data_IF_664298608485
#
_entry.id   IF_664298608485
#
_cell.length_a   1.000
_cell.length_b   1.000
_cell.length_c   1.000
_cell.angle_alpha   90.00
_cell.angle_beta   90.00
_cell.angle_gamma   90.00
#
_symmetry.space_group_name_H-M   'P 1'
#
loop_
_entity.id
_entity.type
_entity.pdbx_description
1 polymer ?
#
# COMPACT_ATOMS: atom_id res chain seq x y z
N UNK A 1 8.71 15.29 57.39
CA UNK A 1 9.86 15.80 56.78
C UNK A 1 10.25 14.57 55.97
N UNK A 2 10.99 15.41 54.08
CA UNK A 2 11.43 14.69 53.47
C UNK A 2 10.21 14.01 52.66
N UNK A 3 9.77 15.42 51.40
CA UNK A 3 9.13 14.63 50.33
C UNK A 3 10.60 14.42 49.12
N UNK A 4 10.02 13.54 48.55
CA UNK A 4 10.45 13.60 46.95
C UNK A 4 10.72 12.25 46.11
N UNK A 5 9.98 12.45 44.99
CA UNK A 5 10.68 11.46 43.88
C UNK A 5 9.40 10.52 43.52
N UNK A 6 8.50 10.77 43.03
CA UNK A 6 8.00 9.91 41.19
C UNK A 6 7.50 10.75 39.93
N UNK A 7 7.92 11.27 39.58
CA UNK A 7 7.84 12.03 38.18
C UNK A 7 8.95 10.94 37.47
N UNK A 8 7.65 10.00 36.52
CA UNK A 8 8.65 9.38 35.62
C UNK A 8 7.89 8.09 34.94
N UNK A 9 6.11 8.74 34.66
CA UNK A 9 5.13 7.74 33.78
C UNK A 9 4.12 8.39 32.98
N UNK A 10 4.86 9.07 32.16
CA UNK A 10 4.04 9.78 31.00
C UNK A 10 4.68 10.26 29.70
N UNK A 11 5.21 8.80 29.13
CA UNK A 11 5.71 9.25 27.62
C UNK A 11 5.56 7.75 26.81
N UNK A 12 4.41 6.79 27.21
CA UNK A 12 4.47 5.57 26.55
C UNK A 12 2.75 5.59 25.96
N UNK A 13 2.03 6.96 26.05
CA UNK A 13 0.22 6.42 25.40
C UNK A 13 0.17 7.64 24.40
N UNK A 14 0.99 8.61 23.89
CA UNK A 14 0.91 9.15 22.78
C UNK A 14 1.23 8.51 21.48
N UNK A 15 1.83 7.57 21.36
CA UNK A 15 2.23 6.98 19.70
C UNK A 15 1.15 6.11 19.54
N UNK A 16 0.06 5.37 20.03
CA UNK A 16 -0.60 4.71 19.54
C UNK A 16 -1.50 5.88 19.35
N UNK A 17 -2.41 6.48 19.48
CA UNK A 17 -3.53 7.52 19.41
C UNK A 17 -2.83 8.62 18.12
N UNK A 18 -1.52 9.01 17.71
CA UNK A 18 -1.25 9.37 16.64
C UNK A 18 -1.60 8.65 15.40
N UNK A 19 -1.06 7.15 15.23
CA UNK A 19 -1.42 6.31 14.12
C UNK A 19 -3.07 6.14 13.56
N UNK A 20 -3.98 6.02 14.76
CA UNK A 20 -5.37 5.75 14.41
C UNK A 20 -5.96 7.20 13.85
N UNK A 21 -5.34 8.42 14.23
CA UNK A 21 -5.61 9.57 13.67
C UNK A 21 -5.27 10.17 12.61
N UNK A 22 -3.98 9.53 12.01
CA UNK A 22 -3.87 9.83 10.48
C UNK A 22 -4.40 8.73 9.78
N UNK A 23 -4.75 7.74 9.75
CA UNK A 23 -5.16 6.62 9.18
C UNK A 23 -6.93 7.22 9.13
N UNK A 24 -7.69 7.57 9.87
CA UNK A 24 -8.94 8.12 10.02
C UNK A 24 -8.62 9.58 9.03
N UNK A 25 -7.98 10.21 9.34
CA UNK A 25 -7.64 11.52 8.00
C UNK A 25 -7.43 10.78 6.72
N UNK A 26 -6.98 9.81 6.52
CA UNK A 26 -6.56 9.50 5.12
C UNK A 26 -7.55 9.04 4.72
N UNK A 27 -8.07 8.45 5.36
CA UNK A 27 -9.88 7.90 4.72
C UNK A 27 -10.96 8.37 4.50
N UNK A 28 -10.83 9.80 5.44
CA UNK A 28 -11.69 10.74 5.29
C UNK A 28 -10.93 11.06 4.12
N UNK A 29 -9.83 12.09 3.81
CA UNK A 29 -9.49 12.17 2.50
C UNK A 29 -9.41 11.67 1.24
N UNK A 30 -9.63 9.81 1.36
CA UNK A 30 -10.14 9.20 0.10
C UNK A 30 -11.52 9.34 0.03
N UNK A 31 -12.18 9.37 0.83
CA UNK A 31 -13.91 9.80 0.74
C UNK A 31 -13.69 11.17 0.24
N UNK A 32 -13.49 12.24 0.38
CA UNK A 32 -13.86 13.28 -0.15
C UNK A 32 -13.31 13.46 -1.51
N UNK A 33 -12.04 12.75 -2.09
CA UNK A 33 -12.14 13.05 -3.52
C UNK A 33 -13.46 12.75 -4.55
N UNK A 34 -12.65 13.10 -5.78
CA UNK A 34 -14.04 12.75 -6.57
C UNK A 34 -14.54 11.33 -7.13
N UNK A 35 -13.54 10.32 -6.25
CA UNK A 35 -13.85 9.04 -6.60
C UNK A 35 -13.83 8.40 -5.06
N UNK A 36 -14.86 8.56 -4.96
CA UNK A 36 -15.17 8.52 -3.46
C UNK A 36 -15.50 6.89 -3.24
N UNK A 37 -16.03 6.23 -4.40
CA UNK A 37 -16.28 4.69 -4.47
C UNK A 37 -15.06 3.69 -4.52
N UNK A 38 -14.23 4.57 -3.89
CA UNK A 38 -12.74 3.56 -4.35
C UNK A 38 -12.25 3.53 -3.00
N UNK A 39 -12.38 4.32 -2.23
CA UNK A 39 -12.10 4.90 -0.37
C UNK A 39 -12.72 3.23 0.16
N UNK A 40 -11.24 3.05 0.56
CA UNK A 40 -11.60 1.75 1.50
C UNK A 40 -11.66 1.69 2.79
N UNK A 41 -12.52 1.05 4.03
CA UNK A 41 -13.15 1.68 5.01
C UNK A 41 -12.16 0.84 6.32
N UNK A 42 -11.83 1.66 7.11
CA UNK A 42 -10.63 1.53 7.86
C UNK A 42 -9.77 0.19 8.53
N UNK A 43 -10.85 -0.65 8.98
CA UNK A 43 -10.49 -2.22 8.71
C UNK A 43 -9.90 -2.68 8.22
N UNK A 44 -9.49 -2.60 6.71
CA UNK A 44 -8.98 -2.65 5.44
C UNK A 44 -7.77 -2.77 5.74
N UNK A 45 -7.15 -2.18 6.59
CA UNK A 45 -5.88 -1.33 7.52
C UNK A 45 -5.29 -1.75 8.36
N UNK A 46 -4.83 -3.09 8.37
CA UNK A 46 -3.93 -3.68 9.77
C UNK A 46 -2.60 -3.45 9.83
N UNK A 47 -2.80 -2.18 11.17
CA UNK A 47 -1.26 -1.50 11.87
C UNK A 47 -0.58 -2.54 11.91
N UNK A 48 0.80 -2.26 11.51
CA UNK A 48 1.37 -3.24 12.02
C UNK A 48 3.01 -2.27 13.12
N UNK A 49 2.87 -2.69 14.28
CA UNK A 49 3.71 -1.66 15.35
C UNK A 49 4.89 -2.60 15.98
N UNK A 50 5.18 -4.01 15.25
CA UNK A 50 5.53 -4.84 16.01
C UNK A 50 6.35 -6.09 15.18
N UNK A 51 7.05 -7.26 15.80
CA UNK A 51 6.61 -8.50 15.08
C UNK A 51 5.25 -9.53 15.11
N UNK A 52 4.59 -9.49 13.64
CA UNK A 52 3.54 -10.21 13.78
C UNK A 52 3.76 -10.70 12.58
N UNK A 53 3.46 -12.01 12.32
CA UNK A 53 3.52 -12.57 11.05
C UNK A 53 2.98 -12.20 10.25
N UNK A 54 2.40 -12.24 8.78
CA UNK A 54 2.04 -12.12 8.01
C UNK A 54 0.06 -12.43 8.12
N UNK A 55 -0.84 -11.94 8.01
CA UNK A 55 -1.81 -12.51 7.90
C UNK A 55 -2.22 -13.14 6.55
N UNK A 56 -3.09 -14.08 6.53
CA UNK A 56 -3.72 -14.92 4.83
C UNK A 56 -4.56 -14.09 4.36
N UNK A 57 -5.29 -13.08 4.99
CA UNK A 57 -5.87 -11.77 4.18
C UNK A 57 -5.44 -10.58 4.13
N UNK A 58 -4.24 -10.60 3.85
CA UNK A 58 -2.93 -9.54 3.38
C UNK A 58 -3.25 -9.41 1.66
N UNK A 59 -3.64 -8.80 1.28
CA UNK A 59 -3.49 -8.26 -0.12
C UNK A 59 -2.51 -8.63 -1.66
N UNK A 60 -2.25 -9.47 -1.30
CA UNK A 60 -1.21 -9.83 -2.44
C UNK A 60 -1.60 -9.62 -3.88
N UNK A 61 -0.22 -8.95 -5.09
CA UNK A 61 -0.41 -9.35 -6.09
C UNK A 61 -1.09 -10.01 -6.88
N UNK A 62 -2.05 -10.11 -7.88
CA UNK A 62 -2.49 -11.65 -8.54
C UNK A 62 -3.05 -12.93 -7.73
N UNK A 63 -3.21 -12.72 -5.95
CA UNK A 63 -3.41 -13.41 -5.26
C UNK A 63 -2.14 -14.52 -5.27
N UNK A 64 -0.86 -14.10 -5.71
CA UNK A 64 0.33 -15.24 -5.55
C UNK A 64 1.62 -13.99 -5.65
N UNK A 65 2.18 -15.22 -5.14
CA UNK A 65 3.92 -14.44 -4.98
C UNK A 65 4.41 -14.13 -6.48
N UNK A 66 4.63 -12.92 -6.24
CA UNK A 66 5.38 -12.54 -7.85
C UNK A 66 6.83 -13.16 -8.13
N UNK A 67 6.69 -12.96 -9.85
CA UNK A 67 7.76 -13.67 -10.11
C UNK A 67 9.10 -12.45 -10.36
N UNK A 68 10.36 -13.26 -10.11
CA UNK A 68 11.53 -12.55 -9.92
C UNK A 68 12.64 -13.78 -10.63
N UNK A 69 12.64 -14.04 -11.91
CA UNK A 69 12.63 -15.05 -12.87
C UNK A 69 12.46 -16.28 -12.58
N UNK A 70 13.53 -16.77 -12.20
CA UNK A 70 13.03 -18.71 -11.69
C UNK A 70 12.81 -19.00 -10.23
N UNK A 71 13.10 -17.57 -9.36
CA UNK A 71 12.57 -17.33 -7.95
C UNK A 71 10.79 -16.41 -8.06
N UNK A 72 10.81 -16.61 -6.85
CA UNK A 72 9.06 -16.36 -6.62
C UNK A 72 9.03 -15.40 -5.18
N UNK A 73 8.44 -14.30 -4.88
CA UNK A 73 8.82 -13.32 -3.73
C UNK A 73 7.53 -13.30 -3.23
N UNK A 74 7.12 -13.69 -2.26
CA UNK A 74 6.03 -13.39 -1.50
C UNK A 74 6.00 -11.77 -0.90
N UNK A 75 5.05 -10.92 -1.72
CA UNK A 75 4.70 -9.45 -0.96
C UNK A 75 2.85 -9.26 -0.96
N UNK A 76 3.05 -8.33 -0.48
CA UNK A 76 1.46 -7.86 0.18
C UNK A 76 1.82 -6.56 -0.20
N UNK A 77 0.57 -5.81 -0.14
CA UNK A 77 0.19 -4.16 -0.49
C UNK A 77 0.71 -3.53 1.46
N UNK A 78 1.38 -2.72 0.87
CA UNK A 78 1.58 -1.93 2.07
C UNK A 78 1.26 -0.36 2.05
N UNK A 79 0.71 0.29 3.18
CA UNK A 79 0.62 1.89 3.13
C UNK A 79 1.58 2.60 4.17
N UNK A 80 2.05 3.46 4.07
CA UNK A 80 2.92 4.40 4.80
C UNK A 80 2.57 5.60 4.75
N UNK A 81 2.10 6.15 5.96
CA UNK A 81 1.69 7.55 6.05
C UNK A 81 3.07 8.47 6.80
N UNK A 82 3.85 8.99 6.76
CA UNK A 82 4.92 9.51 7.37
C UNK A 82 4.55 10.87 8.44
N UNK A 83 3.12 11.22 8.22
CA UNK A 83 2.72 11.98 8.83
C UNK A 83 3.08 13.63 8.59
N UNK A 84 3.57 14.57 9.28
CA UNK A 84 3.62 16.37 8.77
C UNK A 84 2.54 16.92 7.45
N UNK A 85 1.59 16.42 6.99
CA UNK A 85 1.18 16.63 5.92
C UNK A 85 1.42 15.84 4.45
N UNK A 86 2.60 15.27 4.66
CA UNK A 86 2.78 14.04 3.27
C UNK A 86 1.72 13.20 3.23
N UNK A 87 1.73 12.91 1.88
CA UNK A 87 0.95 12.17 1.32
C UNK A 87 1.05 10.13 1.63
N UNK A 88 -0.02 9.87 1.66
CA UNK A 88 0.46 8.35 1.94
C UNK A 88 1.16 7.25 0.74
N UNK A 89 2.20 6.71 1.04
CA UNK A 89 2.82 6.42 0.33
C UNK A 89 2.51 4.66 0.30
N UNK A 90 2.14 4.18 -1.06
CA UNK A 90 1.89 2.51 -1.02
C UNK A 90 3.50 1.96 -1.44
N UNK A 91 3.50 0.90 -0.73
CA UNK A 91 4.64 0.35 -1.10
C UNK A 91 4.61 -1.50 -0.92
N UNK A 92 5.14 -2.24 -0.59
CA UNK A 92 5.21 -3.53 -0.27
C UNK A 92 5.94 -4.33 1.41
N UNK A 93 5.17 -5.08 1.99
CA UNK A 93 5.55 -5.21 3.03
C UNK A 93 5.44 -7.37 2.62
N UNK A 94 6.88 -7.76 3.35
CA UNK A 94 7.41 -9.10 3.11
C UNK A 94 7.15 -9.67 4.79
N UNK A 95 7.45 -11.08 4.87
CA UNK A 95 7.77 -11.77 6.50
C UNK A 95 9.24 -11.97 6.48
N UNK A 96 10.14 -11.48 7.42
CA UNK A 96 11.13 -12.34 7.97
C UNK A 96 11.38 -12.40 8.96
N UNK A 97 12.07 -13.24 9.62
CA UNK A 97 12.21 -13.94 10.88
C UNK A 97 10.90 -14.02 11.96
N UNK A 98 9.72 -13.77 11.21
CA UNK A 98 8.84 -13.98 11.99
C UNK A 98 7.90 -12.86 12.53
N UNK A 99 8.41 -11.90 11.76
CA UNK A 99 7.65 -9.88 11.65
C UNK A 99 7.57 -9.81 10.43
N UNK A 100 7.33 -8.80 10.20
CA UNK A 100 6.74 -7.44 8.89
C UNK A 100 7.85 -6.85 8.35
N UNK A 101 8.44 -6.89 7.86
CA UNK A 101 9.42 -5.57 6.97
C UNK A 101 8.63 -5.21 5.92
N UNK A 102 8.51 -3.34 5.74
CA UNK A 102 8.09 -2.76 4.30
C UNK A 102 9.26 -1.87 3.90
N UNK A 103 8.52 -1.81 2.47
CA UNK A 103 10.00 -0.62 1.84
C UNK A 103 8.70 0.24 0.81
N UNK A 104 9.15 1.57 1.17
CA UNK A 104 8.97 2.55 0.44
C UNK A 104 9.76 3.40 -0.07
N UNK A 105 9.16 4.57 -1.21
CA UNK A 105 9.97 5.10 -1.74
C UNK A 105 9.38 6.56 -0.86
N UNK A 106 10.29 7.34 -0.48
CA UNK A 106 9.88 8.70 -0.10
C UNK A 106 10.94 9.78 -0.57
N UNK A 107 10.81 10.72 -1.16
CA UNK A 107 11.80 11.69 -1.72
C UNK A 107 12.88 11.01 -2.38
N UNK A 108 12.82 9.98 -3.36
CA UNK A 108 13.90 8.96 -3.99
C UNK A 108 14.80 8.56 -2.72
N UNK A 109 14.54 8.16 -2.06
CA UNK A 109 14.88 7.71 -1.23
C UNK A 109 14.22 6.28 -0.76
N UNK A 110 15.11 5.23 -0.55
CA UNK A 110 14.45 4.07 -0.33
C UNK A 110 14.16 3.54 1.53
N UNK A 111 13.15 3.47 1.89
CA UNK A 111 12.88 3.65 3.16
C UNK A 111 12.31 2.31 3.56
N UNK A 112 13.10 1.47 4.45
CA UNK A 112 12.61 -0.05 5.01
C UNK A 112 12.48 0.30 6.41
N UNK A 113 10.72 0.19 6.61
CA UNK A 113 10.22 -0.07 8.04
C UNK A 113 9.98 -1.55 8.83
N UNK A 114 10.11 -1.21 9.89
CA UNK A 114 9.95 -2.82 10.98
C UNK A 114 8.74 -2.76 11.46
N UNK A 115 7.56 -1.40 11.54
CA UNK A 115 6.81 -0.77 12.31
C UNK A 115 6.10 0.44 11.77
N UNK A 116 5.56 0.96 12.27
CA UNK A 116 4.73 1.97 12.01
C UNK A 116 4.28 2.91 10.68
N UNK A 117 3.80 1.34 9.78
CA UNK A 117 2.95 1.11 8.48
C UNK A 117 1.89 0.60 8.44
N UNK A 118 1.12 0.03 7.88
CA UNK A 118 -0.32 -0.41 7.56
C UNK A 118 -0.26 -1.70 6.35
N UNK A 119 -0.49 -2.53 6.64
CA UNK A 119 -0.88 -3.59 5.84
C UNK A 119 -2.20 -3.36 4.86
N UNK A 120 -2.43 -3.68 3.72
CA UNK A 120 -3.89 -3.80 3.33
C UNK A 120 -3.97 -5.20 3.61
N UNK A 121 -5.14 -5.12 3.95
CA UNK A 121 -6.10 -6.47 4.31
C UNK A 121 -7.61 -7.13 4.21
N UNK A 122 -8.09 -8.05 3.65
CA UNK A 122 -8.77 -8.01 3.15
C UNK A 122 -9.95 -9.12 3.86
N UNK A 123 -10.67 -8.93 4.81
CA UNK A 123 -11.52 -9.72 5.76
C UNK A 123 -13.20 -9.90 5.16
N UNK A 124 -13.46 -11.27 5.22
CA UNK A 124 -14.65 -11.71 4.70
C UNK A 124 -14.60 -11.98 3.52
N UNK A 125 -15.59 -11.75 2.74
CA UNK A 125 -16.25 -11.96 1.29
C UNK A 125 -16.24 -11.24 0.41
N UNK A 126 -16.34 -10.91 -0.96
CA UNK A 126 -17.43 -9.90 -1.94
C UNK A 126 -18.39 -9.75 -1.22
N UNK A 127 -19.31 -10.39 -0.84
CA UNK A 127 -20.53 -10.47 -0.16
C UNK A 127 -20.58 -9.99 0.72
N UNK A 128 -20.00 -10.18 1.73
CA UNK A 128 -20.04 -9.26 2.94
C UNK A 128 -19.73 -8.13 3.40
N UNK A 129 -18.62 -8.20 2.16
CA UNK A 129 -17.91 -6.29 1.77
C UNK A 129 -18.95 -5.53 1.32
N UNK A 130 -19.14 -6.18 0.03
CA UNK A 130 -20.07 -5.47 -1.25
C UNK A 130 -19.14 -5.16 -2.05
N UNK A 131 -17.92 -5.22 -1.85
CA UNK A 131 -16.89 -4.71 -3.40
C UNK A 131 -15.65 -6.34 -2.64
N UNK A 132 -15.12 -6.28 -4.00
CA UNK A 132 -13.54 -7.08 -4.05
C UNK A 132 -12.42 -5.83 -4.82
N UNK A 133 -11.33 -6.52 -4.50
CA UNK A 133 -10.54 -5.88 -5.35
C UNK A 133 -9.85 -6.92 -5.89
N UNK A 134 -9.55 -6.43 -7.44
CA UNK A 134 -8.90 -6.87 -8.62
C UNK A 134 -7.60 -6.16 -9.17
N UNK A 135 -6.51 -6.86 -9.77
CA UNK A 135 -5.54 -6.07 -10.29
C UNK A 135 -5.97 -6.18 -11.90
N UNK A 136 -5.80 -4.65 -12.31
CA UNK A 136 -6.54 -4.60 -13.80
C UNK A 136 -4.91 -3.72 -13.76
N UNK A 137 -4.82 -4.47 -15.59
CA UNK A 137 -3.62 -3.20 -16.51
C UNK A 137 -3.88 -1.83 -16.57
N UNK A 138 -3.08 -0.59 -16.61
CA UNK A 138 -3.71 0.19 -16.54
C UNK A 138 -4.45 0.54 -17.91
N UNK A 139 -4.25 0.15 -19.15
CA UNK A 139 -4.43 0.53 -20.26
C UNK A 139 -6.16 -0.19 -20.74
N UNK A 140 -6.49 -0.93 -19.69
CA UNK A 140 -7.63 -1.69 -20.00
C UNK A 140 -8.77 -1.39 -18.34
N UNK A 141 -8.17 -0.48 -17.67
CA UNK A 141 -8.71 -0.03 -15.86
C UNK A 141 -9.84 0.83 -16.20
N UNK A 142 -10.89 0.40 -15.83
CA UNK A 142 -12.01 1.71 -15.39
C UNK A 142 -11.54 2.57 -14.40
N UNK A 143 -11.18 3.99 -14.56
CA UNK A 143 -10.44 4.98 -13.82
C UNK A 143 -11.51 4.89 -12.48
N UNK A 144 -12.46 5.12 -12.98
CA UNK A 144 -13.64 4.62 -12.03
C UNK A 144 -13.66 3.25 -10.79
N UNK A 145 -12.82 2.67 -10.83
CA UNK A 145 -12.63 1.59 -9.76
C UNK A 145 -10.83 2.02 -8.78
N UNK A 146 -9.96 2.87 -9.44
CA UNK A 146 -8.33 2.41 -8.96
C UNK A 146 -8.31 2.67 -7.57
N UNK A 147 -7.96 1.92 -6.57
CA UNK A 147 -7.83 2.32 -5.68
C UNK A 147 -6.56 3.40 -5.48
N UNK A 148 -6.84 5.01 -4.83
CA UNK A 148 -6.12 5.93 -5.21
C UNK A 148 -5.83 6.00 -3.28
N UNK A 149 -4.33 6.73 -2.76
CA UNK A 149 -4.88 7.38 -1.56
C UNK A 149 -4.70 8.84 -2.29
N UNK A 150 -5.95 9.53 -1.52
CA UNK A 150 -6.28 10.68 -1.11
C UNK A 150 -6.10 11.52 -2.60
N UNK A 151 -6.03 12.50 -2.64
CA UNK A 151 -5.81 13.52 -3.29
C UNK A 151 -4.21 13.91 -4.32
N UNK A 152 -3.41 12.96 -3.54
CA UNK A 152 -2.22 12.75 -4.70
C UNK A 152 -2.46 11.90 -5.81
N UNK A 153 -3.94 10.93 -5.53
CA UNK A 153 -4.27 9.71 -6.39
C UNK A 153 -3.11 8.73 -7.08
N UNK A 154 -2.07 8.63 -6.05
CA UNK A 154 -1.20 7.78 -5.98
C UNK A 154 -2.01 6.29 -5.83
N UNK A 155 -1.28 5.21 -6.06
CA UNK A 155 -2.01 3.94 -6.48
C UNK A 155 -1.25 2.45 -5.95
N UNK A 156 -1.31 1.21 -5.59
CA UNK A 156 -0.44 0.61 -5.26
C UNK A 156 -0.33 0.09 -6.82
N UNK A 157 0.74 -0.61 -7.24
CA UNK A 157 1.00 -0.90 -8.27
C UNK A 157 2.39 -2.07 -8.28
N UNK A 158 1.18 -2.68 -9.41
CA UNK A 158 2.67 -4.02 -10.13
C UNK A 158 3.32 -3.70 -11.56
N UNK A 159 4.55 -3.24 -11.74
CA UNK A 159 5.29 -3.64 -12.84
C UNK A 159 5.80 -4.66 -13.26
N UNK A 160 5.29 -5.69 -14.63
CA UNK A 160 5.51 -6.42 -15.27
C UNK A 160 6.57 -6.60 -16.03
N UNK A 161 7.46 -6.50 -15.70
CA UNK A 161 8.48 -6.80 -16.90
C UNK A 161 8.86 -7.92 -17.81
N UNK A 162 8.50 -8.23 -19.15
CA UNK A 162 8.28 -9.02 -19.97
C UNK A 162 7.79 -10.32 -19.49
N UNK A 163 6.26 -10.56 -18.26
CA UNK A 163 6.15 -11.79 -17.78
C UNK A 163 6.93 -12.54 -16.78
N UNK A 164 8.31 -11.87 -16.69
CA UNK A 164 9.61 -12.93 -15.77
C UNK A 164 9.54 -12.30 -14.40
N UNK A 165 9.70 -11.04 -15.06
CA UNK A 165 9.75 -10.19 -13.58
C UNK A 165 8.76 -9.30 -12.82
N UNK A 166 8.30 -9.07 -11.71
CA UNK A 166 7.20 -8.32 -11.26
C UNK A 166 7.65 -7.55 -10.01
N UNK A 167 7.34 -6.46 -10.02
CA UNK A 167 7.45 -5.31 -8.99
C UNK A 167 6.51 -4.41 -8.54
N UNK A 168 6.52 -5.08 -7.15
CA UNK A 168 5.16 -3.62 -6.72
C UNK A 168 6.05 -2.62 -5.78
N UNK A 169 4.67 -1.34 -6.21
CA UNK A 169 5.33 -0.31 -5.80
C UNK A 169 4.36 0.69 -5.39
N UNK A 170 4.73 1.97 -6.01
CA UNK A 170 3.73 3.47 -5.88
C UNK A 170 3.60 3.84 -7.62
N UNK A 171 2.49 3.88 -7.79
CA UNK A 171 2.18 4.74 -9.23
C UNK A 171 1.87 5.94 -8.92
N UNK A 172 2.50 6.83 -9.55
CA UNK A 172 1.68 8.21 -9.50
C UNK A 172 0.89 8.41 -10.98
N UNK A 173 -0.38 8.22 -10.60
CA UNK A 173 -1.36 7.94 -11.77
C UNK A 173 -1.30 9.40 -12.62
N UNK A 174 -1.22 10.33 -12.27
CA UNK A 174 -1.26 11.82 -12.82
C UNK A 174 -0.21 12.10 -13.90
N UNK A 175 1.36 11.53 -13.27
CA UNK A 175 2.51 11.11 -14.13
C UNK A 175 3.11 10.49 -15.02
N UNK A 176 1.84 9.25 -14.76
CA UNK A 176 1.94 7.82 -15.82
C UNK A 176 3.10 7.51 -15.39
N UNK A 177 3.48 6.95 -14.29
CA UNK A 177 4.70 6.35 -13.70
C UNK A 177 4.93 5.91 -12.62
N UNK A 178 5.61 5.16 -12.37
CA UNK A 178 5.49 3.95 -11.25
C UNK A 178 7.34 3.93 -10.53
N UNK A 179 6.78 4.20 -9.35
CA UNK A 179 8.21 3.35 -8.79
C UNK A 179 8.25 2.40 -7.88
N UNK A 180 8.96 2.06 -8.20
CA UNK A 180 9.53 0.40 -6.71
C UNK A 180 10.95 -0.07 -6.45
N UNK A 181 11.52 -1.30 -5.78
CA UNK A 181 12.95 -1.11 -5.81
C UNK A 181 12.90 -2.40 -6.35
N UNK A 182 13.71 -3.14 -6.88
CA UNK A 182 14.05 -4.06 -7.63
C UNK A 182 14.40 -5.10 -6.46
N UNK A 183 14.00 -6.61 -6.43
CA UNK A 183 14.15 -7.27 -5.20
C UNK A 183 15.94 -7.68 -5.30
N UNK A 184 16.61 -7.12 -3.91
CA UNK A 184 18.06 -7.26 -3.57
C UNK A 184 18.95 -5.83 -4.29
N UNK A 185 17.61 -4.76 -4.28
CA UNK A 185 18.20 -3.33 -4.49
C UNK A 185 17.60 -2.78 -3.24
N UNK A 186 18.62 -1.45 -3.25
CA UNK A 186 18.65 -0.37 -2.09
C UNK A 186 18.38 0.80 -2.77
N UNK A 187 18.17 1.17 -3.99
CA UNK A 187 17.57 1.99 -5.18
C UNK A 187 16.65 2.28 -5.57
N UNK A 188 15.84 3.27 -5.37
CA UNK A 188 14.21 2.95 -6.22
C UNK A 188 14.70 3.33 -8.17
N UNK A 189 13.81 2.21 -8.12
CA UNK A 189 13.72 2.52 -9.52
C UNK A 189 12.38 3.06 -10.25
N UNK A 190 12.18 3.71 -11.80
CA UNK A 190 10.88 4.50 -12.10
C UNK A 190 10.70 3.59 -13.62
N UNK A 191 9.47 2.90 -14.09
CA UNK A 191 9.01 3.03 -14.92
C UNK A 191 7.72 4.30 -15.06
N UNK A 192 7.46 4.78 -16.56
CA UNK A 192 6.98 5.51 -17.06
C UNK A 192 6.20 5.23 -18.30
N UNK A 193 5.59 6.42 -18.75
CA UNK A 193 5.28 6.93 -20.21
C UNK A 193 6.41 7.59 -20.75
N UNK A 194 7.32 7.38 -22.07
CA UNK A 194 8.40 8.00 -22.05
C UNK A 194 8.52 8.04 -23.82
N UNK A 195 8.32 9.19 -24.65
CA UNK A 195 8.13 9.53 -25.89
C UNK A 195 7.20 8.31 -26.41
N UNK A 196 7.62 7.40 -27.58
CA UNK A 196 6.52 6.48 -28.01
C UNK A 196 6.60 5.45 -27.27
N UNK A 197 7.08 5.07 -25.71
CA UNK A 197 6.98 4.19 -25.24
C UNK A 197 5.80 3.99 -23.94
N UNK A 198 5.05 3.11 -23.61
CA UNK A 198 3.97 3.24 -23.12
C UNK A 198 4.22 2.28 -21.79
N UNK A 199 4.99 2.28 -21.25
CA UNK A 199 5.34 1.25 -20.18
C UNK A 199 4.26 1.06 -18.83
N UNK A 200 4.15 2.64 -18.65
CA UNK A 200 2.81 2.50 -17.54
C UNK A 200 1.81 2.00 -18.06
N UNK A 201 1.24 2.09 -18.89
CA UNK A 201 -0.48 1.48 -19.67
C UNK A 201 -0.19 0.67 -20.19
N UNK A 202 0.93 -0.08 -21.01
CA UNK A 202 1.33 -1.80 -21.11
C UNK A 202 1.17 -2.58 -20.23
N UNK A 203 2.13 -2.22 -19.27
CA UNK A 203 2.81 -3.56 -18.26
C UNK A 203 2.51 -3.09 -16.81
N UNK A 204 2.10 -1.57 -16.69
CA UNK A 204 1.59 -1.82 -14.91
C UNK A 204 0.39 -2.27 -14.82
N UNK A 205 0.24 -2.90 -13.77
CA UNK A 205 -1.57 -2.94 -13.37
C UNK A 205 -1.79 -2.31 -11.76
N UNK A 206 -2.94 -1.88 -12.00
CA UNK A 206 -3.22 -1.17 -10.55
C UNK A 206 -4.85 -1.86 -10.32
N UNK A 207 -4.35 -1.89 -8.68
CA UNK A 207 -5.01 -2.08 -7.51
C UNK A 207 -6.76 -1.20 -7.80
N UNK A 208 -7.79 -1.98 -8.16
CA UNK A 208 -9.04 -1.65 -7.98
C UNK A 208 -9.82 -2.23 -6.80
N UNK A 209 -10.80 -1.01 -6.77
CA UNK A 209 -12.05 -1.76 -5.68
C UNK A 209 -13.24 -1.72 -6.70
N UNK A 210 -13.75 -3.41 -6.94
CA UNK A 210 -14.55 -3.71 -7.70
C UNK A 210 -16.20 -3.63 -6.79
N UNK A 211 -17.51 -2.84 -7.18
CA UNK A 211 -18.85 -3.11 -6.63
C UNK A 211 -19.12 -4.45 -7.11
N UNK A 212 -19.49 -5.04 -5.89
CA UNK A 212 -20.07 -6.24 -6.18
C UNK A 212 -21.54 -6.26 -6.20
N UNK A 213 -22.16 -6.12 -7.33
CA UNK A 213 -24.23 -6.45 -7.15
C UNK A 213 -24.34 -8.04 -6.55
N UNK A 214 -24.48 -7.94 -5.51
CA UNK A 214 -24.75 -8.72 -4.45
C UNK A 214 -26.37 -8.59 -4.52
N UNK A 215 -27.13 -9.44 -4.93
CA UNK A 215 -28.69 -9.23 -4.82
C UNK A 215 -29.00 -9.50 -3.05
N UNK A 216 -29.22 -8.47 -2.45
CA UNK A 216 -29.68 -8.97 -1.39
C UNK A 216 -31.04 -9.72 -1.35
#
# INVERSE_FOLDING_TARGET
MIIQFQEFIFLALSTVCSGDQQLLNFVRTERATIYQSHSVPPQSFLFVNGSTPMPKEAIRPFERSLRDGTMTIDVAVALWIPGGGVPAIWGRAWEENGGMKAVFIFGNTVKVLNRGFRLLVYNGSPDTNGFKFMWVRVKDVDHGTVLFSGANMHAPAVFSEDGQYEFLGDADWQKRRMEFVKYGSDEPHTVGNYGGKRYFDDDVYVLTKQRCNCQC
#
